data_IF_307326646551
#
_entry.id   IF_307326646551
#
_cell.length_a   1.000
_cell.length_b   1.000
_cell.length_c   1.000
_cell.angle_alpha   90.00
_cell.angle_beta   90.00
_cell.angle_gamma   90.00
#
_symmetry.space_group_name_H-M   'P 1'
#
loop_
_entity.id
_entity.type
_entity.pdbx_description
1 polymer ?
#
# COMPACT_ATOMS: atom_id res chain seq x y z
N UNK A 1 -21.34 22.76 11.33
CA UNK A 1 -22.89 22.17 10.85
C UNK A 1 -22.69 21.99 12.86
N UNK A 2 -23.59 23.27 13.04
CA UNK A 2 -24.06 22.91 14.40
C UNK A 2 -24.10 21.85 15.00
N UNK A 3 -23.36 21.22 16.21
CA UNK A 3 -24.12 19.94 16.73
C UNK A 3 -25.27 20.57 18.47
N UNK A 4 -26.08 20.78 17.51
CA UNK A 4 -27.48 20.71 18.75
C UNK A 4 -27.26 19.38 20.02
N UNK A 5 -26.82 19.90 20.79
CA UNK A 5 -26.38 18.37 22.01
C UNK A 5 -27.35 17.38 21.76
N UNK A 6 -26.75 16.25 21.76
CA UNK A 6 -27.89 15.08 21.82
C UNK A 6 -28.43 14.90 23.13
N UNK A 7 -30.22 15.43 22.78
CA UNK A 7 -31.04 15.22 24.23
C UNK A 7 -31.48 13.12 24.28
N UNK A 8 -31.90 13.14 25.43
CA UNK A 8 -32.36 11.87 25.38
C UNK A 8 -33.62 11.62 24.28
N UNK A 9 -33.71 11.06 23.95
CA UNK A 9 -34.53 10.08 22.59
C UNK A 9 -33.75 10.47 21.17
N UNK A 10 -32.60 10.97 21.02
CA UNK A 10 -31.92 11.08 19.88
C UNK A 10 -31.56 10.02 19.02
N UNK A 11 -31.36 10.18 17.98
CA UNK A 11 -30.82 8.84 17.12
C UNK A 11 -29.64 9.29 16.41
N UNK A 12 -28.38 8.99 16.63
CA UNK A 12 -27.58 9.72 16.43
C UNK A 12 -26.32 8.57 15.78
N UNK A 13 -25.55 8.62 14.98
CA UNK A 13 -24.11 8.06 14.52
C UNK A 13 -23.18 8.80 15.29
N UNK A 14 -22.58 8.28 16.42
CA UNK A 14 -21.18 8.91 17.04
C UNK A 14 -19.96 8.08 16.82
N UNK A 15 -18.68 8.59 16.33
CA UNK A 15 -17.31 8.16 16.08
C UNK A 15 -16.50 8.58 17.64
N UNK A 16 -15.72 7.68 18.15
CA UNK A 16 -15.59 7.80 19.83
C UNK A 16 -13.94 6.69 19.39
N UNK A 17 -13.50 6.78 20.14
CA UNK A 17 -11.99 6.25 20.44
C UNK A 17 -12.04 5.45 21.86
N UNK A 18 -11.34 4.41 22.14
CA UNK A 18 -10.87 4.19 23.28
C UNK A 18 -9.72 4.97 23.87
N UNK A 19 -9.44 5.65 24.89
CA UNK A 19 -8.97 6.41 25.64
C UNK A 19 -7.59 5.51 25.99
N UNK A 20 -7.89 4.76 27.23
CA UNK A 20 -6.84 3.79 27.92
C UNK A 20 -6.06 2.84 27.07
N UNK A 21 -6.88 1.71 26.35
CA UNK A 21 -6.31 0.67 25.70
C UNK A 21 -7.19 0.62 24.60
N UNK A 22 -6.48 -0.10 22.97
CA UNK A 22 -7.13 -0.03 22.20
C UNK A 22 -8.26 -1.56 22.63
N UNK A 23 -9.48 -1.84 21.97
CA UNK A 23 -10.30 -2.63 22.24
C UNK A 23 -10.70 -3.70 20.77
N UNK A 24 -10.47 -4.68 21.14
CA UNK A 24 -11.12 -5.91 19.66
C UNK A 24 -12.70 -5.39 19.38
N UNK A 25 -12.96 -4.93 18.29
CA UNK A 25 -14.58 -4.26 18.32
C UNK A 25 -14.56 -5.35 16.81
N UNK A 26 -15.63 -5.69 16.88
CA UNK A 26 -16.91 -6.47 15.61
C UNK A 26 -17.91 -5.43 15.15
N UNK A 27 -18.08 -5.26 13.56
CA UNK A 27 -19.46 -4.76 13.45
C UNK A 27 -20.62 -5.61 13.82
N UNK A 28 -21.25 -4.62 14.66
CA UNK A 28 -22.86 -5.51 15.16
C UNK A 28 -22.82 -5.93 16.59
N UNK A 29 -21.67 -5.76 16.68
CA UNK A 29 -21.15 -5.73 18.87
C UNK A 29 -22.35 -4.38 18.99
N UNK A 30 -22.79 -4.79 20.47
CA UNK A 30 -23.63 -3.68 20.93
C UNK A 30 -22.44 -3.61 22.22
N UNK A 31 -22.30 -1.94 22.51
CA UNK A 31 -21.81 -0.95 23.19
C UNK A 31 -22.84 -0.29 23.97
N UNK A 32 -22.56 -0.11 25.46
CA UNK A 32 -23.10 0.79 26.20
C UNK A 32 -21.79 1.93 26.86
N UNK A 33 -23.16 3.26 26.74
CA UNK A 33 -22.46 4.48 27.53
C UNK A 33 -22.71 4.47 28.90
N UNK A 34 -21.60 4.58 29.52
CA UNK A 34 -21.81 4.29 31.49
C UNK A 34 -21.05 6.14 32.06
N UNK A 35 -22.04 6.77 32.56
CA UNK A 35 -21.36 7.42 33.55
C UNK A 35 -22.24 7.90 34.70
N UNK A 36 -22.02 6.30 35.37
CA UNK A 36 -23.24 5.46 36.64
C UNK A 36 -24.19 5.31 36.10
N UNK A 37 -25.05 6.18 35.25
CA UNK A 37 -26.56 5.47 34.73
C UNK A 37 -26.10 4.64 33.30
N UNK A 38 -26.67 3.97 33.01
CA UNK A 38 -26.98 3.70 31.19
C UNK A 38 -26.99 5.08 30.64
N UNK A 39 -26.54 5.77 29.70
CA UNK A 39 -26.40 7.24 28.82
C UNK A 39 -27.75 6.76 27.77
N UNK A 40 -26.64 6.13 26.74
CA UNK A 40 -26.92 5.35 25.58
C UNK A 40 -26.66 3.46 25.52
N UNK A 41 -27.71 3.40 24.70
CA UNK A 41 -27.01 1.69 24.04
C UNK A 41 -27.23 1.75 22.69
N UNK A 42 -25.71 1.78 21.75
CA UNK A 42 -25.76 1.78 20.50
C UNK A 42 -24.79 -0.15 20.43
N UNK A 43 -25.32 0.08 18.48
CA UNK A 43 -24.45 -1.18 17.82
C UNK A 43 -23.24 -0.38 17.13
N UNK A 44 -22.14 -1.39 17.52
CA UNK A 44 -21.43 -0.94 16.10
C UNK A 44 -21.27 -0.95 14.78
N UNK A 45 -21.40 0.35 13.58
CA UNK A 45 -21.60 0.20 12.65
C UNK A 45 -20.41 0.12 11.59
N UNK A 46 -19.35 0.75 12.00
CA UNK A 46 -17.96 0.79 11.62
C UNK A 46 -17.07 0.79 12.40
N UNK A 47 -15.94 -0.06 12.19
CA UNK A 47 -14.52 -0.05 12.93
C UNK A 47 -13.53 0.44 12.15
N UNK A 48 -12.49 1.48 13.04
CA UNK A 48 -11.35 2.18 11.61
C UNK A 48 -10.48 1.20 12.75
N UNK A 49 -9.16 0.54 11.65
CA UNK A 49 -8.03 0.22 12.45
C UNK A 49 -7.42 0.74 13.50
N UNK A 50 -6.95 0.43 14.83
CA UNK A 50 -5.87 1.01 15.34
C UNK A 50 -4.53 0.73 14.68
N UNK A 51 -4.30 2.50 14.32
CA UNK A 51 -2.75 2.99 14.06
C UNK A 51 -2.18 3.77 15.63
N UNK A 52 -1.43 3.32 15.49
CA UNK A 52 -0.29 3.72 16.80
C UNK A 52 -0.04 5.24 16.19
N UNK A 53 0.06 6.62 16.67
CA UNK A 53 0.04 7.64 16.42
C UNK A 53 1.82 7.86 15.93
N UNK A 54 2.50 7.13 16.61
CA UNK A 54 4.16 7.00 16.27
C UNK A 54 3.55 6.46 14.68
N UNK A 55 3.28 5.46 14.31
CA UNK A 55 3.11 4.66 13.31
C UNK A 55 2.74 6.07 12.01
N UNK A 56 1.82 6.78 12.23
CA UNK A 56 1.76 7.72 11.25
C UNK A 56 2.40 8.95 11.17
N UNK A 57 2.78 9.15 11.92
CA UNK A 57 4.34 10.32 12.14
C UNK A 57 5.43 10.03 11.54
N UNK A 58 5.63 8.17 11.52
CA UNK A 58 6.95 8.17 10.82
C UNK A 58 6.63 7.73 9.37
N UNK A 59 5.01 7.74 8.74
CA UNK A 59 4.72 7.37 7.41
C UNK A 59 4.55 8.67 6.54
N UNK A 60 4.80 9.83 7.30
CA UNK A 60 4.38 10.82 6.84
C UNK A 60 5.89 11.41 6.40
N UNK A 61 6.93 11.16 6.99
CA UNK A 61 8.24 11.57 6.85
C UNK A 61 8.45 10.80 5.71
N UNK A 62 8.37 9.65 5.25
CA UNK A 62 8.90 9.30 4.02
C UNK A 62 8.76 9.25 2.78
N UNK A 63 8.59 10.32 2.52
CA UNK A 63 7.64 10.70 0.97
C UNK A 63 8.97 11.45 0.25
N UNK A 64 10.30 10.89 0.49
CA UNK A 64 10.87 11.66 -0.02
C UNK A 64 11.61 11.04 -1.63
N UNK A 65 11.33 11.38 -2.74
CA UNK A 65 11.43 11.38 -4.10
C UNK A 65 13.19 10.86 -4.26
N UNK A 66 13.47 9.54 -3.95
CA UNK A 66 15.09 9.36 -4.20
C UNK A 66 14.97 9.51 -6.06
N UNK A 67 15.49 10.87 -6.45
CA UNK A 67 15.87 11.02 -8.16
C UNK A 67 17.22 10.51 -8.28
N UNK A 68 17.28 8.99 -8.15
CA UNK A 68 18.33 8.37 -9.04
C UNK A 68 19.12 9.01 -10.15
N UNK A 69 19.90 10.29 -10.22
CA UNK A 69 20.77 10.69 -11.64
C UNK A 69 21.77 9.65 -11.96
N UNK A 70 21.37 8.43 -12.76
CA UNK A 70 22.20 7.65 -13.51
C UNK A 70 23.95 8.29 -14.13
N UNK A 71 24.61 8.34 -13.87
CA UNK A 71 25.61 8.95 -14.68
C UNK A 71 26.12 7.87 -15.86
N UNK A 72 26.09 8.41 -16.91
CA UNK A 72 26.68 7.38 -18.21
C UNK A 72 27.71 8.62 -19.13
N UNK A 73 28.90 8.29 -18.30
CA UNK A 73 30.11 8.51 -18.72
C UNK A 73 31.64 8.12 -18.34
N UNK A 74 31.60 6.77 -18.82
CA UNK A 74 33.08 6.04 -19.02
C UNK A 74 32.92 4.78 -19.48
N UNK A 75 33.48 4.58 -20.76
CA UNK A 75 33.71 3.37 -21.63
C UNK A 75 34.04 3.16 -22.55
N UNK A 76 34.47 3.80 -23.73
CA UNK A 76 35.43 4.10 -24.93
C UNK A 76 36.56 3.80 -24.69
N UNK A 77 36.94 2.52 -24.16
CA UNK A 77 38.68 2.53 -24.87
C UNK A 77 38.96 0.82 -24.85
N UNK A 78 39.36 0.52 -26.00
CA UNK A 78 40.05 -0.47 -26.03
C UNK A 78 39.32 -1.81 -26.01
N UNK A 79 39.44 -2.28 -27.81
CA UNK A 79 40.26 -3.49 -27.85
C UNK A 79 39.53 -4.22 -29.61
N UNK A 80 40.66 -3.24 -30.79
CA UNK A 80 40.57 -3.80 -31.70
C UNK A 80 41.72 -3.42 -32.47
N UNK A 81 42.46 -4.12 -32.15
CA UNK A 81 43.14 -4.76 -33.69
C UNK A 81 43.98 -6.05 -33.05
N UNK A 82 43.96 -7.32 -33.11
CA UNK A 82 44.65 -8.33 -33.54
C UNK A 82 44.08 -9.51 -33.92
N UNK A 83 44.09 -9.85 -35.17
CA UNK A 83 43.68 -11.14 -36.25
C UNK A 83 43.23 -10.83 -37.01
N UNK A 84 44.02 -10.41 -38.21
CA UNK A 84 43.38 -11.46 -39.56
C UNK A 84 43.27 -12.64 -39.67
N UNK A 85 42.42 -13.24 -40.58
CA UNK A 85 42.52 -14.33 -41.70
C UNK A 85 41.91 -15.59 -40.76
N UNK A 86 41.00 -15.95 -41.61
CA UNK A 86 40.62 -16.97 -42.59
C UNK A 86 39.49 -17.74 -42.29
N UNK A 87 38.53 -18.08 -42.59
CA UNK A 87 37.86 -18.44 -43.83
C UNK A 87 36.36 -19.42 -44.03
N UNK A 88 35.70 -18.62 -44.76
CA UNK A 88 34.43 -19.44 -45.26
C UNK A 88 33.19 -20.31 -44.63
N UNK A 89 31.96 -19.95 -45.40
CA UNK A 89 30.95 -20.81 -45.62
C UNK A 89 29.73 -21.26 -44.58
N UNK A 90 28.72 -20.43 -44.77
CA UNK A 90 27.54 -20.37 -44.45
C UNK A 90 26.91 -21.61 -43.60
N UNK A 91 26.76 -20.86 -42.63
CA UNK A 91 25.48 -22.19 -42.14
C UNK A 91 24.40 -21.18 -41.20
N UNK A 92 23.08 -21.09 -41.39
CA UNK A 92 22.01 -19.77 -40.78
C UNK A 92 21.53 -20.90 -39.74
N UNK A 93 21.69 -20.58 -38.06
CA UNK A 93 20.65 -20.63 -37.49
C UNK A 93 20.67 -19.25 -36.29
N UNK A 94 19.32 -18.72 -36.80
CA UNK A 94 18.84 -17.59 -36.19
C UNK A 94 17.85 -18.40 -35.05
N UNK A 95 18.21 -18.44 -33.63
CA UNK A 95 17.82 -18.80 -32.25
C UNK A 95 18.05 -17.20 -31.65
N UNK A 96 16.69 -17.03 -31.57
CA UNK A 96 16.59 -16.12 -30.03
C UNK A 96 15.14 -16.00 -29.83
N UNK A 97 14.98 -16.65 -28.97
CA UNK A 97 14.07 -16.46 -27.59
C UNK A 97 13.65 -14.99 -27.94
N UNK A 98 12.80 -14.67 -28.00
CA UNK A 98 11.52 -13.26 -27.65
C UNK A 98 10.85 -14.04 -26.71
N UNK A 99 10.66 -13.37 -25.67
CA UNK A 99 9.64 -14.42 -24.30
C UNK A 99 8.28 -13.23 -24.71
N UNK A 100 7.36 -13.91 -25.64
CA UNK A 100 6.20 -13.51 -25.92
C UNK A 100 4.86 -14.20 -24.94
N UNK A 101 4.65 -13.40 -23.89
CA UNK A 101 3.52 -13.70 -23.55
C UNK A 101 2.22 -14.49 -23.77
N UNK A 102 2.06 -15.44 -22.77
CA UNK A 102 0.64 -16.38 -22.58
C UNK A 102 -0.70 -16.04 -23.31
N UNK A 103 -1.17 -16.72 -24.05
CA UNK A 103 -2.49 -16.81 -25.24
C UNK A 103 -3.24 -18.20 -24.76
N UNK A 104 -4.40 -17.81 -23.93
CA UNK A 104 -5.33 -18.86 -23.30
C UNK A 104 -5.95 -19.53 -24.69
N UNK A 105 -5.91 -20.78 -24.20
CA UNK A 105 -7.02 -21.84 -25.44
C UNK A 105 -8.37 -22.15 -24.17
N UNK A 106 -9.51 -22.25 -24.33
CA UNK A 106 -10.50 -22.66 -23.87
C UNK A 106 -11.04 -23.68 -24.56
N UNK A 107 -10.85 -25.04 -23.90
CA UNK A 107 -12.33 -26.35 -24.65
C UNK A 107 -13.76 -25.94 -24.05
#
# INVERSE_FOLDING_TARGET
MSVDCLRTGDKASVHFKFVKHPEFLKVGNKLVFREGRTKAVGTVTKVNPYTSTAALISAAKNNKPVKMLRNEQRGERNRSQQTQQQAQAQQTPSSHKVSASEIIAKS
#
